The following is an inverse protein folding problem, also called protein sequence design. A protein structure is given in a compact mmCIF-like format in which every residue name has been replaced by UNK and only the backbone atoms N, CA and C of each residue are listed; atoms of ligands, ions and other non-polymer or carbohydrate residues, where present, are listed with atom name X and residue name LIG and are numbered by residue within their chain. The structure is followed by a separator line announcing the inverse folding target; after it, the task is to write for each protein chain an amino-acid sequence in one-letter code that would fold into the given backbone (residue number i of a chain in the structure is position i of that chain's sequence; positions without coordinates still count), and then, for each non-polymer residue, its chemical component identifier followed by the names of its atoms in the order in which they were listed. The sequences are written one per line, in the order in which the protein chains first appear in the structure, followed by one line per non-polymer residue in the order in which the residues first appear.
data_IF_106922859077
#
_entry.id   IF_106922859077
#
_cell.length_a   1.000
_cell.length_b   1.000
_cell.length_c   1.000
_cell.angle_alpha   90.00
_cell.angle_beta   90.00
_cell.angle_gamma   90.00
#
_symmetry.space_group_name_H-M   'P 1'
#
loop_
_entity.id
_entity.type
_entity.pdbx_description
1 polymer ?
#
# COMPACT_ATOMS: atom_id res chain seq x y z
N UNK A 1 -9.06 16.91 3.88
CA UNK A 1 -9.01 15.58 4.39
C UNK A 1 -8.59 14.61 2.65
N UNK A 2 -7.31 13.92 3.33
CA UNK A 2 -6.70 13.02 2.07
C UNK A 2 -7.49 11.84 1.94
N UNK A 3 -8.45 11.85 0.84
CA UNK A 3 -9.01 10.65 -0.02
C UNK A 3 -8.40 9.15 0.25
N UNK A 4 -8.58 8.31 0.69
CA UNK A 4 -8.20 7.20 0.62
C UNK A 4 -8.05 7.08 -1.02
N UNK A 5 -6.97 6.30 -1.62
CA UNK A 5 -6.61 5.69 -2.80
C UNK A 5 -7.22 5.05 -3.40
N UNK A 6 -7.82 5.15 -4.56
CA UNK A 6 -8.15 3.47 -5.66
C UNK A 6 -7.42 2.98 -6.35
N UNK A 7 -6.17 3.96 -6.59
CA UNK A 7 -5.20 3.12 -7.24
C UNK A 7 -4.33 2.90 -6.82
N UNK A 8 -3.21 1.65 -7.85
CA UNK A 8 -2.44 0.74 -6.61
C UNK A 8 -1.29 1.50 -6.43
N UNK A 9 -0.65 1.05 -5.25
CA UNK A 9 0.60 1.76 -4.57
C UNK A 9 1.67 2.50 -5.83
N UNK A 10 2.21 1.69 -6.77
CA UNK A 10 3.23 2.49 -7.82
C UNK A 10 2.28 4.03 -8.30
N UNK A 11 1.26 3.80 -8.39
CA UNK A 11 0.35 4.68 -9.48
C UNK A 11 0.81 6.22 -8.42
N UNK A 12 -0.54 5.83 -7.47
CA UNK A 12 -0.16 6.75 -5.99
C UNK A 12 1.27 7.26 -5.64
N UNK A 13 2.20 6.43 -5.33
CA UNK A 13 3.66 7.09 -5.34
C UNK A 13 3.40 7.91 -6.63
N UNK A 14 3.79 7.56 -7.64
CA UNK A 14 4.15 8.41 -8.78
C UNK A 14 3.19 9.70 -8.56
N UNK A 15 2.10 9.79 -8.53
CA UNK A 15 1.23 10.64 -8.15
C UNK A 15 1.57 11.73 -6.94
N UNK A 16 1.98 11.68 -5.63
CA UNK A 16 2.36 11.80 -4.30
C UNK A 16 4.00 12.60 -4.69
N UNK A 17 4.48 12.02 -5.45
CA UNK A 17 6.05 12.11 -6.06
C UNK A 17 5.98 13.63 -6.67
N UNK A 18 5.35 13.43 -7.49
CA UNK A 18 4.44 14.48 -8.77
C UNK A 18 4.07 15.71 -8.04
N UNK A 19 3.26 15.66 -6.99
CA UNK A 19 2.51 16.49 -6.49
C UNK A 19 3.28 17.50 -5.38
N UNK A 20 4.34 16.95 -4.46
CA UNK A 20 5.03 17.11 -2.99
C UNK A 20 6.39 17.37 -4.25
N UNK A 21 7.00 17.55 -5.60
CA UNK A 21 7.49 17.63 -6.31
C UNK A 21 9.09 17.08 -5.58
N UNK A 22 9.18 15.95 -5.16
CA UNK A 22 10.09 14.87 -4.29
C UNK A 22 10.42 13.25 -5.25
N UNK A 23 11.56 13.42 -5.46
CA UNK A 23 12.06 12.32 -5.72
C UNK A 23 11.94 10.81 -5.33
N UNK A 24 12.29 9.80 -6.38
CA UNK A 24 12.07 8.58 -5.83
C UNK A 24 13.22 8.19 -4.31
N UNK A 25 14.80 9.32 -5.10
CA UNK A 25 15.33 9.20 -4.12
C UNK A 25 15.20 9.53 -2.28
N UNK A 26 14.39 11.01 -2.21
CA UNK A 26 14.27 11.80 -1.43
C UNK A 26 13.35 10.16 -0.55
N UNK A 27 11.99 10.05 -1.17
CA UNK A 27 11.18 8.86 -0.67
C UNK A 27 11.52 8.05 -0.21
N UNK A 28 12.75 7.31 -0.58
CA UNK A 28 13.72 6.25 -0.13
C UNK A 28 14.27 6.10 1.30
N UNK A 29 14.67 7.58 1.25
CA UNK A 29 15.56 8.58 2.41
C UNK A 29 14.19 9.01 3.36
N UNK A 30 13.12 9.18 3.37
CA UNK A 30 12.52 9.67 4.43
C UNK A 30 11.62 8.27 4.68
N UNK A 31 11.07 7.26 3.89
CA UNK A 31 10.64 5.85 4.34
C UNK A 31 11.53 4.79 4.82
N UNK A 32 13.22 5.07 5.25
CA UNK A 32 14.44 4.56 5.73
C UNK A 32 14.05 3.28 4.90
N UNK A 33 14.43 3.14 3.38
CA UNK A 33 14.18 1.85 2.18
C UNK A 33 15.39 2.09 1.49
N UNK A 34 15.81 0.78 0.88
CA UNK A 34 16.72 1.06 -0.35
C UNK A 34 16.39 1.68 -1.37
N UNK A 35 16.69 2.31 -1.74
CA UNK A 35 16.23 3.25 -3.10
C UNK A 35 16.34 1.99 -4.34
N UNK A 36 17.12 0.76 -4.57
CA UNK A 36 17.07 -0.28 -5.45
C UNK A 36 15.74 -0.97 -4.88
N UNK A 37 15.38 -1.55 -4.02
CA UNK A 37 14.62 -1.85 -3.97
C UNK A 37 13.21 -1.10 -4.00
N UNK A 38 12.81 0.28 -3.69
CA UNK A 38 12.17 1.21 -4.33
C UNK A 38 11.76 1.19 -5.63
N UNK A 39 12.72 1.96 -6.09
CA UNK A 39 12.87 1.53 -7.81
C UNK A 39 11.96 0.14 -8.21
N UNK A 40 12.12 -0.83 -7.89
CA UNK A 40 12.04 -2.15 -8.33
C UNK A 40 10.54 -2.68 -8.19
N UNK A 41 10.09 -2.29 -6.57
CA UNK A 41 8.60 -1.82 -6.72
C UNK A 41 7.87 -1.02 -7.26
N UNK A 42 8.43 0.16 -7.55
CA UNK A 42 7.75 1.40 -8.30
C UNK A 42 7.19 0.87 -10.21
N UNK A 43 8.73 0.04 -10.35
CA UNK A 43 8.59 -0.24 -11.54
C UNK A 43 7.93 -2.04 -12.19
N UNK A 44 6.67 -2.21 -10.76
CA UNK A 44 6.63 -3.36 -11.04
C UNK A 44 7.25 -4.64 -11.13
N UNK A 45 8.57 -4.84 -10.80
CA UNK A 45 9.33 -6.28 -10.77
C UNK A 45 8.90 -7.03 -9.48
N UNK A 46 7.92 -6.47 -8.47
CA UNK A 46 7.81 -7.17 -7.04
C UNK A 46 6.54 -6.10 -6.37
N UNK A 47 5.72 -6.76 -5.85
CA UNK A 47 4.64 -6.24 -5.60
C UNK A 47 5.08 -5.22 -3.96
N UNK A 48 4.13 -4.91 -3.59
CA UNK A 48 4.67 -3.49 -2.52
C UNK A 48 4.58 -4.69 -1.39
N UNK A 49 5.42 -4.40 -0.02
CA UNK A 49 4.90 -4.68 1.17
C UNK A 49 4.49 -4.51 1.76
N UNK A 50 3.26 -5.19 3.17
CA UNK A 50 2.57 -4.31 3.85
C UNK A 50 3.83 -2.92 4.50
N UNK A 51 4.64 -3.16 4.80
CA UNK A 51 5.42 -2.65 5.90
C UNK A 51 6.15 -1.86 5.24
N UNK A 52 6.34 -1.87 3.31
CA UNK A 52 7.07 -0.55 2.87
C UNK A 52 5.75 0.15 2.81
N UNK A 53 4.08 -0.01 2.29
CA UNK A 53 3.42 1.13 2.64
C UNK A 53 3.22 1.47 3.38
N UNK A 54 3.02 1.46 4.59
CA UNK A 54 3.31 1.72 5.95
C UNK A 54 4.15 2.57 6.05
N UNK A 55 5.43 2.94 5.81
CA UNK A 55 6.74 3.13 5.88
C UNK A 55 6.36 4.58 4.89
N UNK A 56 5.83 4.33 3.64
CA UNK A 56 5.32 5.42 2.84
C UNK A 56 4.29 6.46 3.45
N UNK A 57 3.38 5.80 3.70
CA UNK A 57 2.49 6.78 4.65
C UNK A 57 2.83 7.47 5.63
N UNK A 58 3.34 6.94 6.31
CA UNK A 58 4.40 7.73 7.39
C UNK A 58 5.24 9.01 7.20
N UNK A 59 6.05 8.92 5.98
CA UNK A 59 6.55 9.47 5.06
C UNK A 59 6.39 10.46 4.27
N UNK A 60 4.81 10.44 3.94
CA UNK A 60 3.85 11.69 3.13
C UNK A 60 3.18 11.70 4.16
N UNK A 61 2.79 11.71 5.67
CA UNK A 61 1.65 11.77 6.86
C UNK A 61 0.66 11.14 6.25
N UNK A 62 0.34 10.18 5.73
CA UNK A 62 -1.33 9.68 4.83
C UNK A 62 -2.04 9.14 6.41
N UNK A 63 -3.08 8.71 6.12
CA UNK A 63 -3.87 7.47 6.90
C UNK A 63 -3.24 6.22 6.63
N UNK A 64 -2.97 5.51 7.69
CA UNK A 64 -2.50 4.25 7.82
C UNK A 64 -3.56 2.91 7.33
N UNK A 65 -4.22 3.33 6.30
CA UNK A 65 -5.14 2.45 5.29
C UNK A 65 -5.34 3.39 4.21
N UNK A 66 -4.51 3.89 3.34
CA UNK A 66 -4.38 5.01 2.40
C UNK A 66 -4.17 4.05 0.52
N UNK A 67 -3.58 3.06 1.52
CA UNK A 67 -2.68 2.56 0.01
C UNK A 67 -3.92 1.25 -0.06
N UNK A 68 -4.21 0.30 -0.94
CA UNK A 68 -5.44 -0.51 -1.34
C UNK A 68 -4.97 -1.57 -0.88
N UNK A 69 -3.46 -1.77 -0.86
CA UNK A 69 -2.60 -2.96 -0.89
C UNK A 69 -2.77 -3.72 0.91
N UNK A 70 -2.65 -2.69 1.54
CA UNK A 70 -2.84 -2.04 3.58
C UNK A 70 -3.99 -2.76 3.70
N UNK A 71 -4.81 -2.35 3.01
CA UNK A 71 -6.35 -2.86 3.50
C UNK A 71 -6.73 -3.83 3.19
N UNK A 72 -6.48 -4.73 2.02
CA UNK A 72 -6.48 -6.41 1.43
C UNK A 72 -5.67 -7.17 2.33
N UNK A 73 -4.39 -6.46 2.77
CA UNK A 73 -3.61 -7.46 3.80
C UNK A 73 -4.17 -7.57 4.73
N UNK A 74 -4.86 -6.75 5.71
CA UNK A 74 -5.87 -6.47 6.39
C UNK A 74 -6.91 -7.30 6.33
N UNK A 75 -7.41 -7.64 5.62
CA UNK A 75 -8.40 -8.09 5.19
C UNK A 75 -8.15 -9.65 4.91
N UNK A 76 -7.28 -10.34 4.54
CA UNK A 76 -6.67 -11.13 4.22
C UNK A 76 -6.56 -12.07 5.19
N UNK A 77 -5.40 -10.88 6.16
CA UNK A 77 -5.19 -11.31 7.82
C UNK A 77 -6.34 -11.83 8.82
N UNK A 78 -7.23 -11.15 8.32
CA UNK A 78 -8.69 -11.03 9.44
C UNK A 78 -9.68 -12.89 9.07
N UNK A 79 -9.60 -12.88 7.65
CA UNK A 79 -10.11 -14.04 6.98
C UNK A 79 -9.40 -15.13 7.19
N UNK A 80 -7.79 -15.32 7.20
CA UNK A 80 -7.19 -16.52 7.60
C UNK A 80 -7.47 -16.62 9.24
N UNK A 81 -7.79 -16.04 9.91
CA UNK A 81 -8.16 -15.54 11.69
C UNK A 81 -9.18 -16.69 11.88
N UNK A 82 -9.93 -16.39 11.29
CA UNK A 82 -12.00 -16.72 11.52
C UNK A 82 -12.30 -17.46 9.61
N UNK A 83 -12.10 -18.31 10.60
CA UNK A 83 -12.61 -19.55 9.65
C UNK A 83 -14.40 -18.85 9.29
N UNK A 84 -15.22 -19.04 10.41
CA UNK A 84 -16.80 -18.18 10.20
C UNK A 84 -16.97 -17.07 8.96
N UNK A 85 -16.02 -16.16 9.30
CA UNK A 85 -16.02 -14.89 8.65
C UNK A 85 -15.42 -15.55 7.27
N UNK A 86 -14.33 -16.05 6.72
CA UNK A 86 -14.05 -16.56 5.54
C UNK A 86 -15.08 -17.56 4.84
N UNK A 87 -16.13 -18.16 5.62
CA UNK A 87 -17.01 -18.98 4.69
C UNK A 87 -18.38 -17.66 4.75
N UNK A 88 -18.48 -17.26 5.53
CA UNK A 88 -19.76 -15.70 5.49
C UNK A 88 -19.34 -14.81 4.16
N UNK A 89 -18.26 -14.62 3.80
CA UNK A 89 -17.47 -13.62 2.85
C UNK A 89 -17.67 -14.99 1.37
N UNK A 90 -17.09 -16.31 1.49
CA UNK A 90 -17.74 -16.63 0.56
C UNK A 90 -18.76 -17.00 -0.16
N UNK A 91 -19.66 -17.07 0.90
CA UNK A 91 -21.53 -17.16 0.41
C UNK A 91 -21.94 -16.13 0.05
N UNK A 92 -21.39 -14.63 0.63
CA UNK A 92 -21.79 -14.04 0.07
C UNK A 92 -20.90 -13.53 -1.78
N UNK A 93 -20.11 -14.06 -1.81
CA UNK A 93 -19.74 -13.63 -3.03
C UNK A 93 -19.68 -14.66 -4.38
N UNK A 94 -20.16 -15.95 -3.89
CA UNK A 94 -20.17 -16.95 -4.85
C UNK A 94 -21.61 -17.21 -5.53
N UNK A 95 -22.36 -16.42 -5.34
CA UNK A 95 -23.79 -15.99 -5.32
C UNK A 95 -23.51 -14.86 -7.09
#
# INVERSE_FOLDING_TARGET
MIERSTSGFSEAVHDLLRDRGWTQKRLARAACVDPGFLSRVLHGHCPPSPELAARVEDAFELPCDFFPERREHAVIQAIRRDPVLRDRIYERLAR
#
